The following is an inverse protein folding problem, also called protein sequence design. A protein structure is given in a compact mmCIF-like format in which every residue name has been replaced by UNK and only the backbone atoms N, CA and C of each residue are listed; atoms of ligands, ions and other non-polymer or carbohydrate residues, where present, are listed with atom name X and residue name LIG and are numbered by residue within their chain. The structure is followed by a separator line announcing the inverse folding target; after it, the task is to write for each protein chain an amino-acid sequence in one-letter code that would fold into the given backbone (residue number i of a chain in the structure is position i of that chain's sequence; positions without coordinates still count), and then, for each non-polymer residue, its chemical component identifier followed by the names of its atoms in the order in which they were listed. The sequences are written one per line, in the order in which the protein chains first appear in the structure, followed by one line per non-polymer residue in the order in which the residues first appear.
data_IF_770144954594
#
_entry.id   IF_770144954594
#
_cell.length_a   1.000
_cell.length_b   1.000
_cell.length_c   1.000
_cell.angle_alpha   90.00
_cell.angle_beta   90.00
_cell.angle_gamma   90.00
#
_symmetry.space_group_name_H-M   'P 1'
#
loop_
_entity.id
_entity.type
_entity.pdbx_description
1 polymer ?
#
# COMPACT_ATOMS: atom_id res chain seq x y z
N UNK A 1 -21.62 -21.51 -23.31
CA UNK A 1 -22.58 -21.31 -22.41
C UNK A 1 -22.94 -19.87 -22.50
N UNK A 2 -23.95 -19.71 -22.48
CA UNK A 2 -24.76 -17.99 -22.80
C UNK A 2 -25.83 -18.58 -21.55
N UNK A 3 -25.59 -18.60 -20.60
CA UNK A 3 -26.57 -18.67 -19.58
C UNK A 3 -26.15 -17.10 -19.14
N UNK A 4 -26.84 -15.96 -18.72
CA UNK A 4 -26.80 -14.88 -17.89
C UNK A 4 -27.02 -14.98 -16.82
N UNK A 5 -25.60 -15.49 -16.23
CA UNK A 5 -25.30 -15.33 -14.89
C UNK A 5 -26.71 -14.89 -13.64
N UNK A 6 -26.77 -15.22 -12.79
CA UNK A 6 -27.76 -15.08 -11.46
C UNK A 6 -27.96 -13.63 -11.37
N UNK A 7 -29.55 -13.39 -10.86
CA UNK A 7 -29.82 -12.35 -10.35
C UNK A 7 -28.65 -11.45 -9.76
N UNK A 8 -28.65 -10.15 -9.86
CA UNK A 8 -27.63 -9.58 -9.33
C UNK A 8 -27.56 -9.53 -7.47
N UNK A 9 -28.48 -9.76 -7.04
CA UNK A 9 -28.87 -10.54 -5.76
C UNK A 9 -28.05 -11.63 -5.18
N UNK A 10 -27.74 -12.80 -6.28
CA UNK A 10 -27.03 -13.94 -6.19
C UNK A 10 -25.40 -13.80 -5.91
N UNK A 11 -25.21 -12.87 -6.70
CA UNK A 11 -23.86 -12.23 -7.01
C UNK A 11 -23.04 -11.58 -5.78
N UNK A 12 -24.41 -10.56 -5.46
CA UNK A 12 -24.28 -9.99 -4.24
C UNK A 12 -24.17 -10.86 -2.82
N UNK A 13 -24.79 -11.58 -2.94
CA UNK A 13 -25.10 -12.58 -1.58
C UNK A 13 -23.93 -13.41 -1.62
N UNK A 14 -23.46 -14.22 -2.66
CA UNK A 14 -22.12 -14.83 -2.96
C UNK A 14 -21.04 -13.97 -2.63
N UNK A 15 -20.43 -12.51 -3.05
CA UNK A 15 -19.58 -12.36 -2.72
C UNK A 15 -19.40 -11.33 -1.62
N UNK A 16 -20.49 -10.74 -1.13
CA UNK A 16 -20.35 -10.04 0.16
C UNK A 16 -20.40 -11.18 1.41
N UNK A 17 -20.95 -12.48 1.29
CA UNK A 17 -20.55 -13.87 2.40
C UNK A 17 -19.62 -14.16 2.05
N UNK A 18 -18.53 -14.47 1.00
CA UNK A 18 -17.10 -14.72 0.93
C UNK A 18 -16.34 -13.67 1.85
N UNK A 19 -16.73 -12.49 1.58
CA UNK A 19 -15.85 -11.19 2.07
C UNK A 19 -15.93 -11.54 4.26
N UNK A 20 -17.45 -11.67 4.39
CA UNK A 20 -17.73 -12.18 5.63
C UNK A 20 -17.17 -12.76 6.89
N UNK A 21 -17.22 -14.45 5.62
CA UNK A 21 -16.12 -15.18 5.85
C UNK A 21 -14.63 -15.33 6.60
N UNK A 22 -14.18 -13.86 5.85
CA UNK A 22 -12.88 -13.60 5.75
C UNK A 22 -12.75 -12.14 7.34
N UNK A 23 -13.99 -12.18 7.72
CA UNK A 23 -14.16 -11.37 8.58
C UNK A 23 -14.70 -9.56 8.34
N UNK A 24 -14.46 -9.52 6.76
CA UNK A 24 -14.78 -7.98 6.51
C UNK A 24 -16.49 -7.82 6.41
N UNK A 25 -16.69 -6.72 7.05
CA UNK A 25 -17.76 -6.48 7.03
C UNK A 25 -18.33 -5.62 5.57
N UNK A 26 -20.09 -6.30 5.06
CA UNK A 26 -20.19 -5.89 4.29
C UNK A 26 -21.91 -5.56 4.05
N UNK A 27 -22.32 -4.91 3.29
CA UNK A 27 -23.63 -4.24 2.96
C UNK A 27 -24.25 -4.90 2.06
N UNK A 28 -25.38 -5.23 1.16
CA UNK A 28 -26.53 -5.18 0.14
C UNK A 28 -26.71 -3.73 0.09
N UNK A 29 -26.64 -3.34 -0.80
CA UNK A 29 -26.91 -1.95 -1.21
C UNK A 29 -28.24 -1.85 -2.43
N UNK A 30 -29.81 -1.67 -2.01
CA UNK A 30 -30.40 -1.31 -3.25
C UNK A 30 -30.75 -0.08 -3.83
N UNK A 31 -30.44 -0.27 -5.27
CA UNK A 31 -30.72 0.67 -5.95
C UNK A 31 -32.13 0.54 -7.24
N UNK A 32 -32.95 1.44 -7.47
CA UNK A 32 -33.50 1.09 -8.86
C UNK A 32 -33.16 0.45 -9.98
N UNK A 33 -33.85 -1.02 -9.52
CA UNK A 33 -33.98 -2.26 -10.79
C UNK A 33 -32.62 -3.04 -10.27
N UNK A 34 -31.72 -2.45 -9.71
CA UNK A 34 -30.77 -3.22 -9.55
C UNK A 34 -29.95 -3.03 -7.92
N UNK A 35 -29.02 -4.35 -7.56
CA UNK A 35 -28.13 -4.16 -6.32
C UNK A 35 -26.79 -4.31 -6.58
N UNK A 36 -26.40 -3.26 -5.66
CA UNK A 36 -24.61 -3.61 -5.61
C UNK A 36 -24.46 -4.21 -4.03
N UNK A 37 -23.36 -4.41 -3.83
CA UNK A 37 -22.42 -4.69 -2.37
C UNK A 37 -21.50 -3.44 -1.98
N UNK A 38 -21.54 -3.02 -0.51
CA UNK A 38 -20.06 -2.38 -0.23
C UNK A 38 -19.58 -3.28 0.79
N UNK A 39 -18.34 -3.36 1.11
CA UNK A 39 -17.37 -3.28 1.98
C UNK A 39 -16.71 -2.72 3.21
N UNK A 40 -16.64 -2.64 4.42
CA UNK A 40 -15.54 -1.78 4.94
C UNK A 40 -14.37 -2.13 4.73
N UNK A 41 -13.76 -0.82 4.83
CA UNK A 41 -12.17 -0.67 4.38
C UNK A 41 -11.43 -0.87 5.97
N UNK A 42 -12.16 -0.32 7.16
CA UNK A 42 -11.73 -0.40 8.26
C UNK A 42 -11.21 1.38 8.48
N UNK A 43 -11.55 1.85 7.11
CA UNK A 43 -10.46 3.37 7.73
C UNK A 43 -11.70 4.83 8.09
N UNK A 44 -11.43 4.95 9.29
CA UNK A 44 -12.06 6.36 10.01
C UNK A 44 -12.52 7.15 9.16
N UNK A 45 -13.85 7.83 8.99
CA UNK A 45 -13.82 9.03 7.86
C UNK A 45 -13.70 10.17 8.70
N UNK A 46 -13.45 11.30 7.95
CA UNK A 46 -12.61 12.68 8.95
C UNK A 46 -13.82 13.22 8.68
N UNK A 47 -14.14 14.09 8.52
CA UNK A 47 -15.51 15.80 8.92
C UNK A 47 -15.11 16.23 7.29
N UNK A 48 -14.31 16.10 6.50
CA UNK A 48 -13.93 16.64 5.33
C UNK A 48 -13.48 15.67 4.56
N UNK A 49 -13.91 14.24 4.56
CA UNK A 49 -13.75 12.71 4.35
C UNK A 49 -13.31 14.00 2.59
N UNK A 50 -12.16 13.44 2.08
CA UNK A 50 -11.46 13.11 0.89
C UNK A 50 -11.77 11.60 0.42
N UNK A 51 -12.85 11.46 -0.29
CA UNK A 51 -13.63 9.89 -0.61
C UNK A 51 -12.92 9.38 -1.97
N UNK A 52 -11.46 9.99 -2.14
CA UNK A 52 -10.86 9.68 -3.53
C UNK A 52 -11.64 9.85 -5.01
N UNK A 53 -11.62 11.16 -4.89
CA UNK A 53 -12.76 11.49 -6.55
C UNK A 53 -13.85 10.42 -5.92
N UNK A 54 -14.99 10.50 -4.59
CA UNK A 54 -15.86 9.82 -4.85
C UNK A 54 -15.94 7.89 -5.06
N UNK A 55 -14.70 7.52 -5.34
CA UNK A 55 -14.35 6.15 -5.16
C UNK A 55 -14.85 5.25 -3.52
N UNK A 56 -14.69 6.15 -2.64
CA UNK A 56 -15.13 5.78 -1.71
C UNK A 56 -16.59 6.05 -1.42
N UNK A 57 -17.31 5.40 0.01
CA UNK A 57 -18.40 6.15 0.61
C UNK A 57 -18.04 6.31 1.81
N UNK A 58 -18.68 6.86 2.32
CA UNK A 58 -18.89 7.91 4.17
C UNK A 58 -20.40 6.45 4.50
N UNK A 59 -19.69 5.59 4.97
CA UNK A 59 -20.92 5.00 5.85
C UNK A 59 -20.64 4.50 7.24
N UNK A 60 -21.45 4.91 8.28
CA UNK A 60 -21.46 4.64 9.94
C UNK A 60 -20.63 5.01 10.41
N UNK A 61 -19.49 6.12 9.51
CA UNK A 61 -18.57 7.12 10.13
C UNK A 61 -17.03 6.04 9.73
N UNK A 62 -17.17 5.16 8.78
CA UNK A 62 -15.50 4.67 8.20
C UNK A 62 -16.18 5.18 6.89
N UNK A 63 -15.05 4.44 5.98
CA UNK A 63 -14.60 4.32 4.36
C UNK A 63 -15.04 3.37 4.18
N UNK A 64 -16.23 3.27 3.21
CA UNK A 64 -16.56 1.92 2.29
C UNK A 64 -16.53 2.00 0.80
N UNK A 65 -16.16 0.56 0.51
CA UNK A 65 -15.77 0.06 -1.20
C UNK A 65 -17.48 0.04 -1.88
N UNK A 66 -18.06 0.20 -2.51
CA UNK A 66 -19.43 -0.11 -3.27
C UNK A 66 -18.63 -0.47 -4.59
N UNK A 67 -19.27 -2.05 -4.59
CA UNK A 67 -18.95 -3.02 -6.05
C UNK A 67 -19.92 -3.52 -6.60
N UNK A 68 -20.11 -2.99 -7.95
CA UNK A 68 -21.12 -3.84 -9.23
C UNK A 68 -20.73 -5.31 -9.34
N UNK A 69 -21.37 -6.15 -8.45
CA UNK A 69 -21.32 -7.79 -8.78
C UNK A 69 -21.40 -8.48 -9.92
N UNK A 70 -22.27 -7.43 -10.74
CA UNK A 70 -22.55 -8.01 -11.34
C UNK A 70 -21.29 -8.03 -13.10
N UNK A 71 -20.48 -7.31 -13.03
CA UNK A 71 -19.27 -7.44 -13.90
C UNK A 71 -18.32 -8.06 -13.78
N UNK A 72 -18.89 -9.02 -13.12
CA UNK A 72 -18.39 -10.82 -13.94
C UNK A 72 -17.06 -10.89 -14.81
N UNK A 73 -15.96 -11.17 -14.41
CA UNK A 73 -14.59 -11.16 -15.41
C UNK A 73 -14.34 -9.69 -15.49
N UNK A 74 -14.47 -8.76 -15.50
CA UNK A 74 -13.75 -7.49 -14.97
C UNK A 74 -12.67 -7.14 -14.20
N UNK A 75 -12.19 -6.62 -14.27
CA UNK A 75 -11.29 -5.81 -13.45
C UNK A 75 -11.51 -5.42 -11.82
N UNK A 76 -10.82 -5.91 -10.95
CA UNK A 76 -11.55 -4.82 -9.40
C UNK A 76 -11.96 -3.57 -9.58
N UNK A 77 -10.81 -2.72 -10.19
CA UNK A 77 -10.92 -1.87 -10.10
C UNK A 77 -12.24 -1.01 -10.98
N UNK A 78 -12.37 -1.88 -11.91
CA UNK A 78 -13.85 -1.12 -12.95
C UNK A 78 -15.29 -2.01 -12.02
N UNK A 79 -15.04 -2.57 -11.40
CA UNK A 79 -16.14 -3.47 -10.55
C UNK A 79 -16.66 -2.04 -9.17
N UNK A 80 -15.65 -1.83 -9.09
CA UNK A 80 -15.93 -0.80 -7.97
C UNK A 80 -16.09 0.74 -8.39
N UNK A 81 -15.15 1.50 -9.50
CA UNK A 81 -15.58 2.40 -10.20
C UNK A 81 -17.18 2.68 -10.60
N UNK A 82 -17.72 1.38 -11.44
CA UNK A 82 -19.08 1.70 -11.59
C UNK A 82 -19.79 1.44 -10.41
N UNK A 83 -19.44 0.65 -9.39
CA UNK A 83 -20.11 0.40 -8.20
C UNK A 83 -20.29 2.12 -7.23
N UNK A 84 -19.69 2.52 -7.13
CA UNK A 84 -19.33 3.67 -6.78
C UNK A 84 -20.27 4.83 -7.67
N UNK A 85 -20.16 4.50 -8.74
CA UNK A 85 -20.96 5.89 -9.72
C UNK A 85 -22.32 5.54 -9.68
N UNK A 86 -22.62 4.32 -9.42
CA UNK A 86 -23.96 3.90 -9.29
C UNK A 86 -24.30 4.14 -8.18
N UNK A 87 -23.81 4.15 -6.33
CA UNK A 87 -23.68 4.54 -5.23
C UNK A 87 -24.38 5.80 -5.29
N UNK A 88 -23.46 6.93 -5.98
CA UNK A 88 -23.00 7.85 -6.01
C UNK A 88 -24.81 8.85 -6.59
N UNK A 89 -24.86 8.12 -7.61
CA UNK A 89 -26.18 8.23 -8.42
C UNK A 89 -27.38 8.51 -7.63
N UNK A 90 -27.57 7.55 -6.74
CA UNK A 90 -28.72 7.06 -5.91
C UNK A 90 -28.59 7.43 -4.50
N UNK A 91 -27.74 8.10 -4.15
CA UNK A 91 -27.40 8.26 -3.07
C UNK A 91 -28.11 9.08 -2.36
N UNK A 92 -29.03 10.21 -3.09
CA UNK A 92 -29.90 11.20 -2.27
C UNK A 92 -31.23 10.48 -2.01
N UNK A 93 -31.67 9.62 -2.97
CA UNK A 93 -32.96 8.86 -3.11
C UNK A 93 -33.00 7.85 -1.76
N UNK A 94 -32.75 7.62 -0.69
CA UNK A 94 -33.03 7.02 0.46
C UNK A 94 -33.07 5.59 0.33
N UNK A 95 -31.36 5.05 -0.44
CA UNK A 95 -31.01 3.61 -0.31
C UNK A 95 -31.20 2.94 0.95
N UNK A 96 -32.02 2.02 0.50
CA UNK A 96 -31.92 0.71 1.66
C UNK A 96 -30.52 0.11 1.69
N UNK A 97 -30.26 -0.20 2.78
CA UNK A 97 -28.98 -1.04 2.95
C UNK A 97 -29.33 -2.05 3.72
N UNK A 98 -28.77 -3.53 3.43
CA UNK A 98 -28.68 -5.18 4.41
C UNK A 98 -27.61 -4.93 4.73
N UNK A 99 -27.51 -4.82 6.13
CA UNK A 99 -25.85 -5.73 6.72
C UNK A 99 -26.09 -7.39 6.55
N UNK A 100 -25.01 -7.59 6.23
CA UNK A 100 -25.46 -9.20 6.11
C UNK A 100 -24.73 -10.24 7.10
N UNK A 101 -24.22 -9.50 8.27
CA UNK A 101 -23.51 -10.07 9.18
C UNK A 101 -24.71 -10.05 10.03
N UNK A 102 -25.68 -9.24 9.72
CA UNK A 102 -26.80 -9.23 10.91
C UNK A 102 -28.06 -10.33 10.20
N UNK A 103 -28.35 -9.73 8.53
CA UNK A 103 -29.07 -11.36 7.97
C UNK A 103 -28.77 -12.55 8.42
N UNK A 104 -27.15 -12.74 8.49
CA UNK A 104 -26.65 -14.22 8.79
C UNK A 104 -27.32 -14.47 10.09
N UNK A 105 -27.10 -13.90 11.11
CA UNK A 105 -27.63 -14.06 12.78
C UNK A 105 -29.18 -14.17 12.75
N UNK A 106 -29.88 -13.88 11.51
CA UNK A 106 -31.41 -13.90 11.63
C UNK A 106 -31.43 -15.10 10.92
N UNK A 107 -30.66 -15.22 9.70
CA UNK A 107 -30.78 -16.27 8.78
C UNK A 107 -29.86 -17.31 9.05
N UNK A 108 -29.94 -17.99 9.38
CA UNK A 108 -28.50 -19.31 9.98
C UNK A 108 -28.58 -19.99 8.39
N UNK A 109 -27.17 -19.58 8.16
CA UNK A 109 -26.94 -20.29 6.66
C UNK A 109 -26.76 -21.65 7.35
N UNK A 110 -27.29 -22.48 5.76
CA UNK A 110 -27.47 -23.59 5.72
C UNK A 110 -26.06 -24.22 5.48
N UNK A 111 -26.18 -25.48 6.80
CA UNK A 111 -25.10 -26.67 7.46
C UNK A 111 -24.88 -27.15 5.72
N UNK A 112 -23.77 -27.40 4.92
CA UNK A 112 -23.27 -27.52 4.32
C UNK A 112 -22.43 -29.03 4.76
N UNK A 113 -22.73 -30.58 4.45
CA UNK A 113 -22.33 -31.27 4.54
C UNK A 113 -20.49 -31.31 4.62
N UNK A 114 -19.54 -31.92 5.16
CA UNK A 114 -18.23 -31.65 4.81
C UNK A 114 -17.88 -32.10 3.81
N UNK A 115 -17.42 -31.31 3.14
CA UNK A 115 -16.72 -31.40 1.77
C UNK A 115 -15.24 -31.54 1.05
N UNK A 116 -14.64 -32.45 0.71
CA UNK A 116 -13.14 -32.60 0.33
C UNK A 116 -13.02 -31.80 -1.01
N UNK A 117 -13.74 -30.71 -1.73
CA UNK A 117 -13.66 -30.23 -2.40
C UNK A 117 -12.74 -28.74 -2.03
N UNK A 118 -11.47 -28.85 -2.95
CA UNK A 118 -11.19 -27.22 -2.79
C UNK A 118 -10.48 -26.29 -3.71
N UNK A 119 -11.21 -25.32 -3.91
CA UNK A 119 -10.62 -24.53 -5.32
C UNK A 119 -9.56 -24.41 -5.44
N UNK A 120 -9.12 -24.62 -6.72
CA UNK A 120 -7.72 -23.80 -7.12
C UNK A 120 -7.52 -22.61 -6.41
N UNK A 121 -6.25 -22.86 -5.83
CA UNK A 121 -5.23 -21.28 -5.59
C UNK A 121 -5.43 -20.89 -7.07
N UNK A 122 -5.72 -19.38 -7.08
CA UNK A 122 -5.65 -18.42 -7.66
C UNK A 122 -3.70 -17.67 -7.22
N UNK A 123 -3.19 -17.97 -8.06
CA UNK A 123 -2.00 -17.38 -8.25
C UNK A 123 -1.98 -15.84 -8.41
N UNK A 124 -1.15 -14.90 -7.55
CA UNK A 124 -0.99 -13.63 -8.09
C UNK A 124 -0.81 -13.03 -9.87
N UNK A 125 0.11 -13.88 -10.05
CA UNK A 125 0.98 -13.90 -11.83
C UNK A 125 -0.35 -13.79 -12.70
N UNK A 126 -1.24 -14.64 -12.66
CA UNK A 126 -2.47 -15.02 -13.00
C UNK A 126 -3.33 -13.99 -12.89
N UNK A 127 -3.41 -13.32 -11.64
CA UNK A 127 -4.49 -12.08 -11.99
C UNK A 127 -3.60 -10.71 -12.41
N UNK A 128 -2.07 -11.12 -12.20
CA UNK A 128 -1.38 -9.69 -13.08
C UNK A 128 -1.68 -9.68 -14.11
N UNK A 129 -1.65 -10.95 -15.32
CA UNK A 129 -1.76 -11.32 -16.51
C UNK A 129 -2.60 -11.07 -17.06
N UNK A 130 -4.58 -11.55 -15.95
CA UNK A 130 -5.51 -10.78 -16.66
C UNK A 130 -5.91 -9.57 -16.87
N UNK A 131 -5.27 -8.37 -14.93
CA UNK A 131 -5.47 -7.89 -15.04
C UNK A 131 -4.31 -6.65 -14.65
N UNK A 132 -3.04 -6.42 -15.81
CA UNK A 132 -2.27 -5.73 -15.63
C UNK A 132 -2.24 -4.38 -14.71
N UNK A 133 -1.55 -3.95 -14.19
CA UNK A 133 -1.31 -2.66 -13.22
C UNK A 133 -2.17 -2.95 -12.31
N UNK A 134 -3.69 -3.93 -12.11
CA UNK A 134 -4.83 -3.21 -11.05
C UNK A 134 -4.34 -3.75 -9.41
N UNK A 135 -3.20 -4.30 -9.43
CA UNK A 135 -2.33 -4.35 -7.66
C UNK A 135 -1.52 -3.21 -7.62
N UNK A 136 -0.96 -2.46 -8.80
CA UNK A 136 0.01 -1.53 -8.72
C UNK A 136 -0.71 -0.34 -8.05
N UNK A 137 -1.89 0.13 -8.96
CA UNK A 137 -3.31 1.13 -8.68
C UNK A 137 -3.71 0.46 -6.82
N UNK A 138 -4.17 -0.89 -6.63
CA UNK A 138 -4.88 -0.68 -5.69
C UNK A 138 -3.85 -0.70 -4.16
N UNK A 139 -2.33 -0.97 -4.45
CA UNK A 139 -1.33 -0.67 -3.37
C UNK A 139 -1.02 0.69 -3.47
N UNK A 140 -1.26 1.83 -4.57
CA UNK A 140 -1.06 3.34 -3.74
C UNK A 140 -2.42 3.59 -3.53
N UNK A 141 -3.58 3.29 -4.11
CA UNK A 141 -5.11 3.89 -3.16
C UNK A 141 -4.77 3.23 -1.71
N UNK A 142 -4.27 2.39 -1.28
CA UNK A 142 -4.05 1.96 0.07
C UNK A 142 -3.07 2.74 0.88
N UNK A 143 -1.68 2.88 0.63
CA UNK A 143 -0.74 3.78 0.71
C UNK A 143 -0.68 4.97 0.77
N UNK A 144 -2.05 5.50 -0.05
CA UNK A 144 -2.60 7.20 0.17
C UNK A 144 -3.25 7.09 1.31
N UNK A 145 -4.13 5.95 1.85
CA UNK A 145 -5.22 5.74 2.38
C UNK A 145 -4.35 6.12 4.14
N UNK A 146 -3.28 4.85 4.12
CA UNK A 146 -2.36 4.79 5.28
C UNK A 146 -1.91 6.31 5.41
N UNK A 147 -1.41 7.13 4.21
CA UNK A 147 -0.33 8.49 4.68
C UNK A 147 -1.72 9.16 5.16
N UNK A 148 -2.94 9.39 4.63
CA UNK A 148 -3.94 10.19 4.64
C UNK A 148 -3.61 11.67 5.70
N UNK A 149 -2.59 11.56 6.93
CA UNK A 149 -2.77 12.35 7.85
C UNK A 149 -1.47 13.15 7.60
N UNK A 150 -1.02 12.43 6.31
CA UNK A 150 0.43 13.59 6.28
C UNK A 150 0.22 14.15 4.63
N UNK A 151 -0.63 13.39 3.86
CA UNK A 151 -1.10 14.54 2.99
C UNK A 151 -1.73 15.42 3.59
N UNK A 152 -2.85 15.44 4.16
CA UNK A 152 -3.31 16.41 5.29
C UNK A 152 -3.02 17.77 5.58
N UNK A 153 -1.53 17.48 6.19
CA UNK A 153 -0.51 18.56 6.43
C UNK A 153 0.04 19.26 5.10
N UNK A 154 -0.03 17.99 4.24
CA UNK A 154 0.49 18.69 3.06
C UNK A 154 -0.57 19.86 2.50
N UNK A 155 -2.14 19.82 2.50
CA UNK A 155 -3.23 20.60 1.79
C UNK A 155 -2.95 21.83 2.70
N UNK A 156 -2.35 21.99 3.89
CA UNK A 156 -2.00 23.56 4.59
C UNK A 156 -0.63 24.00 4.50
N UNK A 157 0.26 22.68 3.96
CA UNK A 157 1.66 23.18 3.79
C UNK A 157 2.62 22.34 3.00
N UNK A 158 2.50 22.62 2.29
CA UNK A 158 2.78 21.96 0.65
C UNK A 158 4.33 21.59 0.50
N UNK A 159 5.34 21.56 1.54
CA UNK A 159 6.29 21.71 1.62
C UNK A 159 6.97 21.28 2.80
N UNK A 160 5.89 20.96 3.42
CA UNK A 160 5.90 20.55 5.05
C UNK A 160 7.40 19.37 4.88
N UNK A 161 8.34 19.41 5.75
CA UNK A 161 9.72 18.41 5.56
C UNK A 161 9.48 17.21 6.00
N UNK A 162 8.37 17.29 7.26
CA UNK A 162 8.41 16.06 8.57
C UNK A 162 7.24 14.99 7.13
N UNK A 163 6.42 15.53 6.93
CA UNK A 163 5.29 15.06 6.05
C UNK A 163 5.54 14.31 4.91
N UNK A 164 6.43 15.47 4.12
CA UNK A 164 6.95 14.65 2.52
C UNK A 164 8.33 13.71 2.98
N UNK A 165 8.86 13.41 4.30
CA UNK A 165 10.01 12.44 4.81
C UNK A 165 8.71 11.12 4.84
N UNK A 166 8.03 11.36 5.70
CA UNK A 166 7.13 10.36 6.20
C UNK A 166 6.36 9.46 4.39
N UNK A 167 5.75 10.41 3.94
CA UNK A 167 4.98 9.67 2.43
C UNK A 167 6.42 8.67 2.19
N UNK A 168 7.56 9.59 1.89
CA UNK A 168 8.84 8.98 1.17
C UNK A 168 8.99 7.51 1.67
N UNK A 169 8.95 7.61 3.02
CA UNK A 169 9.32 6.08 3.74
C UNK A 169 8.67 5.18 3.51
N UNK A 170 7.12 5.71 3.25
CA UNK A 170 6.11 4.72 3.52
C UNK A 170 6.07 3.89 2.11
N UNK A 171 6.13 5.18 1.30
CA UNK A 171 6.06 4.49 -0.26
C UNK A 171 7.37 3.53 -0.65
N UNK A 172 8.71 4.68 -0.26
CA UNK A 172 9.72 3.42 -0.22
C UNK A 172 9.60 2.21 0.17
N UNK A 173 9.55 1.88 1.52
CA UNK A 173 9.37 0.67 1.92
C UNK A 173 8.66 -0.36 1.62
N UNK A 174 6.98 0.31 0.62
CA UNK A 174 6.02 -0.61 0.19
C UNK A 174 6.72 -0.92 -1.33
N UNK A 175 8.06 -0.26 -1.97
CA UNK A 175 8.47 -0.56 -3.03
C UNK A 175 7.92 0.28 -4.20
N UNK A 176 6.87 1.15 -3.66
CA UNK A 176 6.49 2.33 -4.88
C UNK A 176 7.29 3.28 -4.89
N UNK A 177 8.60 3.14 -5.90
CA UNK A 177 9.95 4.21 -6.05
C UNK A 177 9.30 5.46 -6.15
N UNK A 178 8.67 5.18 -7.30
CA UNK A 178 7.81 6.98 -7.82
C UNK A 178 7.79 8.05 -6.81
N UNK A 179 6.73 7.05 -5.82
CA UNK A 179 6.08 8.50 -5.47
C UNK A 179 7.05 8.61 -4.07
N UNK A 180 7.85 7.64 -3.73
CA UNK A 180 8.70 8.07 -2.63
C UNK A 180 9.88 8.97 -3.30
N UNK A 181 10.21 8.79 -4.47
CA UNK A 181 11.55 9.75 -4.99
C UNK A 181 10.55 11.11 -5.61
N UNK A 182 9.68 11.29 -5.61
CA UNK A 182 8.60 12.52 -5.43
C UNK A 182 8.80 13.27 -4.47
N UNK A 183 8.64 12.23 -3.48
CA UNK A 183 8.41 13.37 -2.30
C UNK A 183 10.09 13.76 -1.67
N UNK A 184 11.11 12.90 -1.58
CA UNK A 184 12.11 12.97 -1.38
C UNK A 184 12.71 14.24 -2.09
N UNK A 185 12.41 14.56 -3.45
CA UNK A 185 12.65 15.18 -4.58
C UNK A 185 12.67 16.61 -4.08
N UNK A 186 10.77 16.93 -3.36
CA UNK A 186 10.46 18.31 -2.79
C UNK A 186 10.89 18.53 -1.85
N UNK A 187 11.41 17.56 -0.97
CA UNK A 187 12.28 18.14 -0.15
C UNK A 187 13.96 18.30 -0.39
N UNK A 188 14.56 18.05 -1.34
CA UNK A 188 16.21 18.31 -1.59
C UNK A 188 16.02 19.64 -2.41
N UNK A 189 14.62 19.78 -3.29
CA UNK A 189 14.39 21.02 -3.93
C UNK A 189 14.32 22.43 -3.05
N UNK A 190 14.34 22.31 -1.80
CA UNK A 190 13.79 23.20 -1.03
C UNK A 190 15.36 23.15 -0.15
N UNK A 191 15.99 21.82 0.18
CA UNK A 191 16.91 21.96 1.02
C UNK A 191 18.05 20.74 0.13
N UNK A 192 18.59 21.12 -0.55
CA UNK A 192 19.35 20.22 -1.05
C UNK A 192 20.54 19.52 -0.50
N UNK A 193 20.75 19.94 0.43
CA UNK A 193 21.83 19.56 2.07
C UNK A 193 21.28 18.59 3.00
N UNK A 194 20.19 18.35 3.14
CA UNK A 194 18.79 17.33 3.85
C UNK A 194 19.50 16.03 3.99
N UNK A 195 20.55 15.97 4.40
CA UNK A 195 21.51 14.44 4.83
C UNK A 195 20.57 13.29 4.68
N UNK A 196 19.31 13.30 5.88
CA UNK A 196 18.39 12.32 5.92
C UNK A 196 17.41 12.05 4.78
N UNK A 197 16.89 13.14 3.59
CA UNK A 197 16.22 12.31 2.24
C UNK A 197 17.41 12.22 1.57
N UNK A 198 18.13 12.60 1.39
CA UNK A 198 19.45 12.09 0.34
C UNK A 198 19.63 10.38 0.84
N UNK A 199 19.57 10.24 2.17
CA UNK A 199 20.13 8.35 2.51
C UNK A 199 18.86 8.15 2.65
N UNK A 200 17.69 8.41 2.85
CA UNK A 200 16.38 7.36 2.23
C UNK A 200 16.07 7.53 0.82
N UNK A 201 16.53 9.05 0.29
CA UNK A 201 16.32 8.40 -1.56
C UNK A 201 17.08 7.21 -2.16
N UNK A 202 18.77 7.19 -1.75
CA UNK A 202 19.72 6.31 -1.55
C UNK A 202 18.98 4.83 -1.16
N UNK A 203 18.44 4.64 0.03
CA UNK A 203 17.73 3.62 0.68
C UNK A 203 16.74 3.14 -1.19
N UNK A 204 15.92 3.85 -1.37
CA UNK A 204 14.62 3.50 -2.54
C UNK A 204 15.84 3.01 -3.34
N UNK A 205 16.70 3.96 -3.82
CA UNK A 205 17.98 3.20 -5.41
C UNK A 205 18.01 2.24 -4.81
N UNK A 206 18.70 1.77 -3.69
CA UNK A 206 19.45 0.64 -3.55
C UNK A 206 18.66 -0.86 -3.79
N UNK A 207 17.14 -0.50 -2.72
CA UNK A 207 15.86 -1.55 -2.98
C UNK A 207 15.99 -1.84 -4.31
N UNK A 208 15.88 -0.70 -5.31
CA UNK A 208 15.78 -0.91 -7.03
C UNK A 208 17.11 -1.18 -7.89
N UNK A 209 17.96 -1.57 -7.14
CA UNK A 209 19.21 -1.98 -7.45
C UNK A 209 20.14 -1.02 -8.56
N UNK A 210 20.08 0.20 -8.27
CA UNK A 210 20.21 0.92 -8.87
C UNK A 210 21.65 1.59 -7.75
N UNK A 211 22.74 0.59 -7.27
CA UNK A 211 23.68 0.47 -6.65
C UNK A 211 24.92 1.70 -6.62
N UNK A 212 25.36 2.01 -7.88
CA UNK A 212 26.02 3.16 -7.94
C UNK A 212 25.43 4.41 -7.44
N UNK A 213 23.78 4.41 -8.45
CA UNK A 213 23.28 6.17 -8.14
C UNK A 213 23.49 5.78 -6.26
N UNK A 214 22.90 5.20 -5.68
CA UNK A 214 22.64 4.91 -4.00
C UNK A 214 23.59 5.09 -3.31
N UNK A 215 25.37 4.90 -3.69
CA UNK A 215 26.48 5.42 -3.35
C UNK A 215 27.10 6.69 -3.15
N UNK A 216 26.45 7.22 -4.38
CA UNK A 216 26.75 8.85 -4.53
C UNK A 216 25.99 9.53 -3.79
N UNK A 217 24.72 9.24 -3.57
CA UNK A 217 23.82 9.40 -2.36
C UNK A 217 23.84 9.34 -0.55
N UNK A 218 24.42 8.02 -0.75
CA UNK A 218 24.90 8.42 0.58
C UNK A 218 26.40 8.63 0.80
N UNK A 219 27.15 8.63 0.07
CA UNK A 219 28.74 10.01 0.15
C UNK A 219 28.14 10.97 0.39
N UNK A 220 26.99 11.67 -0.38
CA UNK A 220 26.94 13.18 -0.27
C UNK A 220 26.26 13.40 1.22
N UNK A 221 25.51 12.10 1.66
CA UNK A 221 24.68 12.02 2.82
C UNK A 221 25.72 12.09 4.04
N UNK A 222 26.44 10.90 3.81
CA UNK A 222 27.71 11.45 4.88
C UNK A 222 28.72 12.16 4.94
N UNK A 223 28.55 13.22 3.52
CA UNK A 223 29.32 13.83 4.24
C UNK A 223 28.64 14.96 4.67
N UNK A 224 27.46 15.23 4.81
CA UNK A 224 26.93 16.03 5.50
C UNK A 224 26.54 15.96 7.28
N UNK A 225 26.38 14.54 7.25
CA UNK A 225 26.04 14.51 8.91
C UNK A 225 26.85 13.04 8.72
N UNK A 226 28.51 13.20 9.32
CA UNK A 226 28.80 12.13 9.17
C UNK A 226 29.03 11.53 10.73
N UNK A 227 27.96 11.54 11.51
CA UNK A 227 27.95 11.04 12.76
C UNK A 227 26.81 10.05 12.76
N UNK A 228 25.67 10.29 12.20
CA UNK A 228 25.54 9.12 11.48
C UNK A 228 25.70 7.85 11.36
N UNK A 229 26.17 6.67 12.43
CA UNK A 229 26.23 5.24 11.73
C UNK A 229 25.38 4.62 10.89
N UNK A 230 23.92 5.07 10.64
CA UNK A 230 23.55 4.23 9.91
C UNK A 230 23.65 4.64 8.88
N UNK A 231 23.89 5.88 8.26
CA UNK A 231 24.41 6.74 7.23
C UNK A 231 25.35 5.59 6.51
N UNK A 232 26.72 5.43 6.96
CA UNK A 232 27.75 4.93 7.03
C UNK A 232 27.58 3.13 6.46
N UNK A 233 26.56 2.57 7.73
CA UNK A 233 26.12 1.09 7.37
C UNK A 233 25.65 1.21 5.47
N UNK A 234 24.75 2.08 5.47
CA UNK A 234 23.78 1.53 4.38
C UNK A 234 24.82 2.22 3.15
N UNK A 235 25.99 3.07 3.08
CA UNK A 235 26.96 3.33 2.24
C UNK A 235 27.84 1.88 1.93
N UNK A 236 28.10 0.86 3.25
CA UNK A 236 29.08 -0.03 3.03
C UNK A 236 27.83 -0.98 2.67
N UNK A 237 26.92 -1.19 2.46
CA UNK A 237 25.89 -2.21 1.84
C UNK A 237 25.71 -2.31 0.46
N UNK A 238 25.83 -0.90 0.17
CA UNK A 238 25.64 -0.23 -1.60
C UNK A 238 27.09 -0.68 -1.84
N UNK A 239 28.30 -0.97 -1.34
CA UNK A 239 29.34 -1.08 -1.90
C UNK A 239 29.55 -2.26 -1.94
N UNK A 240 29.30 -2.81 -1.12
CA UNK A 240 28.63 -4.42 -1.03
C UNK A 240 28.55 -5.14 -2.54
N UNK A 241 27.58 -4.52 -2.69
CA UNK A 241 26.34 -4.97 -3.58
C UNK A 241 27.06 -4.46 -5.19
N UNK A 242 27.95 -3.36 -4.81
CA UNK A 242 28.68 -3.05 -6.26
C UNK A 242 30.78 -4.25 -6.37
N UNK A 243 30.14 -4.87 -5.03
CA UNK A 243 31.78 -5.65 -4.96
C UNK A 243 32.78 -4.57 -5.02
N UNK A 244 32.91 -3.71 -4.44
CA UNK A 244 33.59 -2.51 -3.88
C UNK A 244 34.14 -2.63 -2.51
N UNK A 245 34.65 -4.10 -2.10
CA UNK A 245 34.80 -4.96 -0.99
C UNK A 245 35.92 -3.57 0.37
N UNK A 246 36.69 -3.31 -0.17
CA UNK A 246 37.43 -2.44 0.60
C UNK A 246 36.65 -1.24 0.65
N UNK A 247 35.87 -0.62 0.07
CA UNK A 247 35.26 0.97 0.48
C UNK A 247 34.30 0.65 1.38
N UNK A 248 33.53 -0.61 1.29
CA UNK A 248 32.20 -1.48 2.03
C UNK A 248 33.09 -1.42 3.44
N UNK A 249 34.92 -2.23 3.81
CA UNK A 249 35.00 -2.57 5.18
C UNK A 249 35.58 -1.23 5.43
N UNK A 250 35.43 0.23 5.00
CA UNK A 250 36.10 1.29 5.09
C UNK A 250 34.65 2.47 5.86
N UNK A 251 33.55 1.97 5.00
CA UNK A 251 32.55 2.76 5.45
C UNK A 251 31.80 1.75 6.77
N UNK A 252 32.08 0.73 6.81
CA UNK A 252 31.39 -0.22 8.10
C UNK A 252 32.61 0.02 9.12
N UNK A 253 33.62 0.33 9.30
CA UNK A 253 34.63 0.52 10.18
C UNK A 253 33.83 1.68 10.90
N UNK A 254 33.98 2.90 9.90
CA UNK A 254 33.27 4.04 10.16
C UNK A 254 31.93 4.14 11.19
N UNK A 255 31.13 3.00 10.97
CA UNK A 255 29.85 3.23 11.35
C UNK A 255 30.26 2.31 12.68
N UNK A 256 31.11 1.50 12.58
CA UNK A 256 31.23 0.96 14.17
C UNK A 256 31.90 1.91 15.08
N UNK A 257 32.91 2.69 14.10
CA UNK A 257 34.03 3.88 15.58
C UNK A 257 32.90 4.64 16.17
N UNK A 258 31.32 4.93 15.15
CA UNK A 258 30.69 6.05 15.76
C UNK A 258 29.58 5.35 16.88
N UNK A 259 29.53 4.51 16.79
CA UNK A 259 28.56 3.16 17.57
C UNK A 259 28.92 1.80 17.72
N UNK A 260 29.68 1.27 18.78
CA UNK A 260 30.71 -0.04 18.63
C UNK A 260 28.75 -0.97 18.18
N UNK A 261 28.17 -0.86 18.56
CA UNK A 261 26.81 -1.46 18.87
C UNK A 261 25.87 -2.29 17.36
N UNK A 262 26.97 -1.34 16.34
CA UNK A 262 26.21 -1.81 14.69
C UNK A 262 26.96 -3.22 14.52
N UNK A 263 27.88 -3.70 14.92
CA UNK A 263 28.60 -4.81 14.78
C UNK A 263 27.60 -6.08 14.71
N UNK A 264 27.23 -5.87 16.03
CA UNK A 264 26.29 -6.89 16.69
C UNK A 264 24.93 -6.70 16.10
N UNK A 265 24.37 -5.60 15.29
CA UNK A 265 23.28 -5.22 14.91
C UNK A 265 23.04 -5.62 13.22
N UNK A 266 24.13 -5.53 12.87
CA UNK A 266 24.17 -5.95 11.49
C UNK A 266 25.18 -7.17 11.42
N UNK A 267 25.43 -8.09 12.24
CA UNK A 267 26.41 -9.21 12.54
C UNK A 267 26.78 -10.06 11.44
N UNK A 268 25.46 -10.65 10.59
CA UNK A 268 25.89 -10.93 9.02
C UNK A 268 27.04 -10.32 8.10
N UNK A 269 26.78 -9.06 8.36
CA UNK A 269 27.44 -8.23 7.23
C UNK A 269 28.55 -8.07 7.89
N UNK A 270 28.76 -7.39 9.84
CA UNK A 270 30.27 -7.87 10.17
C UNK A 270 31.15 -8.79 9.77
N UNK A 271 30.35 -10.32 9.53
CA UNK A 271 31.39 -11.37 9.45
C UNK A 271 31.68 -11.33 7.57
N UNK A 272 30.39 -11.04 6.98
CA UNK A 272 31.10 -10.90 5.25
C UNK A 272 32.26 -9.95 5.16
N UNK A 273 32.41 -8.91 5.83
CA UNK A 273 33.55 -8.13 5.42
C UNK A 273 34.90 -8.29 6.32
N UNK A 274 34.81 -9.17 7.22
CA UNK A 274 35.55 -9.95 7.99
C UNK A 274 36.45 -11.05 7.05
N UNK A 275 35.89 -12.06 6.40
CA UNK A 275 36.07 -12.47 5.44
C UNK A 275 36.65 -12.40 4.16
N UNK A 276 36.28 -11.21 3.69
CA UNK A 276 36.13 -10.99 1.90
C UNK A 276 37.89 -10.50 1.97
N UNK A 277 38.24 -11.40 1.39
CA UNK A 277 39.72 -11.62 0.90
C UNK A 277 39.82 -10.87 -1.04
#
# INVERSE_FOLDING_TARGET
MKRKSGDCDDLVALYAGALESMGISTHAVEIPGHMLMMFSTGVEAEKSSDTANNLFVVYKGQLWAPIETTLVGSSFMKAWEKGSTSYYQWRDSGLTTIDIREAWRRFKPASLPASNWRPSLVRRTAIEERFPGDFGTLKRIELKLRSRKYYKILSEAPNDTHALMQIGIIFGKADVADEAFKAFEKILEKNAENASALNNKANVLLMNRRYEDASNYYEKAAALDSKDPLIWVNLARSYLRLKRVEKAKNAFRKAHELDPGVSMKYRTMSLELLTAF
#
